data_IF_769047434757
#
_entry.id   IF_769047434757
#
_cell.length_a   1.000
_cell.length_b   1.000
_cell.length_c   1.000
_cell.angle_alpha   90.00
_cell.angle_beta   90.00
_cell.angle_gamma   90.00
#
_symmetry.space_group_name_H-M   'P 1'
#
loop_
_entity.id
_entity.type
_entity.pdbx_description
1 polymer ?
#
# COMPACT_ATOMS: atom_id res chain seq x y z
N UNK A 1 -11.72 -8.24 2.75
CA UNK A 1 -11.05 -7.13 2.83
C UNK A 1 -9.56 -7.07 2.50
N UNK A 2 -8.72 -7.62 2.51
CA UNK A 2 -7.02 -7.60 2.32
C UNK A 2 -7.07 -8.04 0.66
N UNK A 3 -8.08 -8.25 -0.53
CA UNK A 3 -8.18 -8.78 -1.55
C UNK A 3 -8.80 -7.51 -2.30
N UNK A 4 -9.78 -7.03 -1.48
CA UNK A 4 -10.95 -5.68 -2.11
C UNK A 4 -11.96 -6.75 -2.70
N UNK A 5 -11.86 -7.56 -2.00
CA UNK A 5 -14.32 -8.15 -2.30
C UNK A 5 -15.10 -7.90 -1.21
N UNK A 6 -14.41 -7.33 -0.21
CA UNK A 6 -15.65 -7.07 1.18
C UNK A 6 -16.65 -6.43 0.81
N UNK A 7 -16.64 -5.77 -0.44
CA UNK A 7 -17.94 -4.91 -0.33
C UNK A 7 -18.01 -3.52 -0.01
N UNK A 8 -17.01 -3.50 0.81
CA UNK A 8 -17.05 -2.22 1.38
C UNK A 8 -16.87 -1.12 0.14
N UNK A 9 -16.77 0.41 0.64
CA UNK A 9 -16.70 1.15 -0.44
C UNK A 9 -15.23 1.83 -0.69
N UNK A 10 -14.83 2.36 -1.40
CA UNK A 10 -13.32 3.08 -1.75
C UNK A 10 -13.30 3.50 -0.30
N UNK A 11 -14.02 4.78 0.16
CA UNK A 11 -13.38 5.14 1.72
C UNK A 11 -15.11 5.37 2.28
N UNK A 12 -15.38 5.93 3.44
CA UNK A 12 -15.77 6.57 4.04
C UNK A 12 -17.12 7.28 3.50
N UNK A 13 -18.47 7.63 3.31
CA UNK A 13 -18.80 8.50 2.99
C UNK A 13 -19.07 9.71 3.71
N UNK A 14 -18.58 9.42 5.30
CA UNK A 14 -18.75 10.59 6.17
C UNK A 14 -17.09 11.19 5.92
N UNK A 15 -15.96 10.57 5.19
CA UNK A 15 -14.97 11.20 5.02
C UNK A 15 -14.94 12.31 3.62
N UNK A 16 -15.50 13.30 3.82
CA UNK A 16 -15.99 14.06 2.90
C UNK A 16 -14.86 14.74 2.37
N UNK A 17 -13.82 14.91 1.01
CA UNK A 17 -12.72 15.24 0.92
C UNK A 17 -12.40 16.49 0.93
N UNK A 18 -13.80 17.28 0.10
CA UNK A 18 -14.28 18.13 -0.08
C UNK A 18 -14.34 19.29 1.17
N UNK A 19 -14.39 18.68 2.64
CA UNK A 19 -14.48 19.45 3.81
C UNK A 19 -13.89 19.57 4.56
N UNK A 20 -12.11 18.59 4.03
CA UNK A 20 -10.79 18.86 5.21
C UNK A 20 -10.46 19.16 4.96
N UNK A 21 -8.89 19.05 5.71
CA UNK A 21 -7.85 19.65 4.83
C UNK A 21 -7.33 18.91 3.44
N UNK A 22 -7.21 19.68 2.22
CA UNK A 22 -6.81 18.61 1.09
C UNK A 22 -5.14 18.57 0.84
N UNK A 23 -4.37 18.88 2.11
CA UNK A 23 -3.39 18.52 2.19
C UNK A 23 -2.72 17.68 3.30
N UNK A 24 -3.42 17.50 3.77
CA UNK A 24 -3.53 15.94 4.66
C UNK A 24 -5.27 15.18 4.88
N UNK A 25 -5.79 14.47 4.07
CA UNK A 25 -7.30 14.83 3.95
C UNK A 25 -7.78 13.45 5.16
N UNK A 26 -7.07 12.98 5.83
CA UNK A 26 -6.91 11.54 6.48
C UNK A 26 -7.24 11.85 8.07
N UNK A 27 -6.10 13.02 8.60
CA UNK A 27 -5.49 13.33 9.51
C UNK A 27 -6.66 13.38 10.36
N UNK A 28 -8.00 14.26 10.46
CA UNK A 28 -9.20 14.14 10.84
C UNK A 28 -10.07 13.08 11.26
N UNK A 29 -9.32 12.11 10.74
CA UNK A 29 -10.43 10.75 10.60
C UNK A 29 -9.77 9.76 11.61
N UNK A 30 -11.15 10.21 12.77
CA UNK A 30 -10.28 9.44 14.01
C UNK A 30 -11.24 8.08 13.63
N UNK A 31 -10.92 7.50 15.22
CA UNK A 31 -12.17 6.34 16.14
C UNK A 31 -12.99 6.61 16.20
N UNK A 32 -13.66 8.09 16.27
CA UNK A 32 -15.13 8.48 16.40
C UNK A 32 -15.53 8.39 15.27
N UNK A 33 -15.16 9.04 14.26
CA UNK A 33 -15.58 9.06 12.74
C UNK A 33 -15.90 7.40 12.20
N UNK A 34 -14.95 6.66 12.44
CA UNK A 34 -14.78 5.71 11.70
C UNK A 34 -16.32 4.53 12.06
N UNK A 35 -16.27 4.38 13.75
CA UNK A 35 -17.09 3.86 14.56
C UNK A 35 -18.73 4.55 14.06
N UNK A 36 -18.91 5.82 14.08
CA UNK A 36 -20.22 6.25 13.64
C UNK A 36 -20.26 6.30 12.35
N UNK A 37 -19.62 5.88 11.55
CA UNK A 37 -20.02 5.62 10.12
C UNK A 37 -20.39 4.31 10.10
N UNK A 38 -19.27 3.14 10.74
CA UNK A 38 -19.34 1.79 10.70
C UNK A 38 -20.90 1.33 11.40
N UNK A 39 -21.31 2.14 12.76
CA UNK A 39 -22.84 1.94 12.98
C UNK A 39 -24.05 2.24 12.44
N UNK A 40 -24.09 3.78 11.94
CA UNK A 40 -24.72 4.46 11.00
C UNK A 40 -24.91 4.45 9.70
N UNK A 41 -24.17 4.31 8.86
CA UNK A 41 -24.03 4.84 7.38
C UNK A 41 -23.11 3.59 6.80
N UNK A 42 -22.79 2.77 7.15
CA UNK A 42 -21.72 1.83 6.75
C UNK A 42 -22.81 0.88 5.58
N UNK A 43 -22.82 1.41 4.39
CA UNK A 43 -23.59 0.05 3.26
C UNK A 43 -22.85 -0.84 2.49
N UNK A 44 -22.72 -2.36 2.32
CA UNK A 44 -22.21 -3.11 1.83
C UNK A 44 -22.91 -3.14 0.44
N UNK A 45 -21.52 -2.86 -0.64
CA UNK A 45 -22.49 -3.44 -2.03
C UNK A 45 -21.25 -3.49 -2.88
N UNK A 46 -21.64 -4.33 -3.84
CA UNK A 46 -21.12 -5.43 -4.71
C UNK A 46 -19.82 -6.50 -3.91
N UNK A 47 -20.67 -6.98 -3.11
CA UNK A 47 -19.64 -7.86 -1.97
C UNK A 47 -19.57 -9.69 -2.92
N UNK A 48 -18.39 -9.37 -2.98
CA UNK A 48 -17.90 -10.85 -3.59
C UNK A 48 -17.08 -10.44 -5.37
N UNK A 49 -17.17 -9.40 -5.46
CA UNK A 49 -16.83 -8.49 -6.69
C UNK A 49 -15.28 -7.72 -6.29
N UNK A 50 -14.41 -7.19 -6.87
CA UNK A 50 -13.27 -6.20 -7.11
C UNK A 50 -13.49 -4.99 -6.96
N UNK A 51 -13.26 -4.06 -5.50
CA UNK A 51 -13.60 -3.04 -5.63
C UNK A 51 -12.14 -2.99 -4.55
N UNK A 52 -11.48 -1.81 -5.06
CA UNK A 52 -9.92 -1.22 -4.48
C UNK A 52 -11.05 -0.49 -3.45
N UNK A 53 -10.19 -0.33 -2.50
CA UNK A 53 -11.25 0.45 -0.92
C UNK A 53 -10.01 0.38 0.03
N UNK A 54 -9.20 1.56 0.29
CA UNK A 54 -8.81 2.25 1.53
C UNK A 54 -9.21 1.99 2.74
N UNK A 55 -11.28 2.07 2.38
CA UNK A 55 -11.49 1.48 4.53
C UNK A 55 -11.49 0.35 4.19
N UNK A 56 -11.21 -0.69 3.59
CA UNK A 56 -11.46 -2.30 3.35
C UNK A 56 -9.88 -2.51 3.87
N UNK A 57 -9.08 -2.02 3.64
CA UNK A 57 -7.33 -2.16 4.53
C UNK A 57 -7.19 -1.61 5.56
N UNK A 58 -7.69 -0.49 5.72
CA UNK A 58 -7.24 0.80 6.49
C UNK A 58 -8.06 -0.12 7.92
N UNK A 59 -9.33 -0.39 7.83
CA UNK A 59 -10.36 -1.46 8.91
C UNK A 59 -9.68 -2.99 9.20
N UNK A 60 -9.01 -3.39 8.28
CA UNK A 60 -8.36 -4.41 8.55
C UNK A 60 -6.93 -4.10 9.58
N UNK A 61 -6.24 -3.26 9.50
CA UNK A 61 -5.52 -2.81 9.99
C UNK A 61 -5.93 -2.00 11.01
N UNK A 62 -6.64 -1.42 11.68
CA UNK A 62 -7.70 -1.19 13.01
C UNK A 62 -8.20 -2.29 13.48
N UNK A 63 -8.80 -3.35 13.03
CA UNK A 63 -8.98 -4.78 13.58
C UNK A 63 -7.96 -5.41 14.22
N UNK A 64 -6.48 -5.50 13.44
CA UNK A 64 -5.76 -6.12 14.02
C UNK A 64 -5.16 -5.88 15.10
N UNK A 65 -5.24 -4.25 15.03
CA UNK A 65 -4.63 -3.70 16.82
C UNK A 65 -5.69 -3.35 17.58
N UNK A 66 -7.03 -3.81 17.30
CA UNK A 66 -7.87 -3.93 18.37
C UNK A 66 -7.68 -5.65 19.00
N UNK A 67 -7.69 -6.33 18.04
CA UNK A 67 -7.82 -7.85 18.74
C UNK A 67 -6.34 -8.00 19.06
N UNK A 68 -5.19 -7.26 19.03
CA UNK A 68 -3.90 -7.54 19.87
C UNK A 68 -3.77 -6.66 20.65
N UNK A 69 -4.69 -5.62 20.70
CA UNK A 69 -4.97 -4.90 21.76
C UNK A 69 -3.42 -3.99 22.31
N UNK A 70 -3.11 -3.75 20.63
CA UNK A 70 -1.83 -2.74 20.19
C UNK A 70 -1.74 -1.89 19.41
N UNK A 71 -0.99 -0.78 19.21
CA UNK A 71 -0.90 0.42 18.32
C UNK A 71 -0.78 -0.29 16.65
N UNK A 72 -1.27 -0.04 15.57
CA UNK A 72 -0.91 -0.47 14.09
C UNK A 72 0.70 -0.45 13.81
N UNK A 73 1.04 0.86 14.77
CA UNK A 73 2.35 0.95 14.11
C UNK A 73 3.63 0.25 15.32
N UNK A 74 3.38 -0.23 16.60
CA UNK A 74 4.31 -1.37 17.12
C UNK A 74 3.51 -2.69 16.88
N UNK A 75 2.60 -3.20 16.17
CA UNK A 75 2.97 -4.34 15.48
C UNK A 75 3.36 -4.47 13.84
N UNK A 76 3.39 -3.26 13.28
CA UNK A 76 3.89 -3.06 12.55
C UNK A 76 5.82 -3.23 12.80
N UNK A 77 6.43 -2.66 13.90
CA UNK A 77 7.55 -2.82 14.08
C UNK A 77 7.60 -3.88 14.43
N UNK A 78 7.20 -4.92 15.34
CA UNK A 78 7.17 -6.07 16.14
C UNK A 78 7.24 -7.24 15.25
N UNK A 79 6.15 -7.30 13.66
CA UNK A 79 5.93 -8.26 13.49
C UNK A 79 6.43 -8.13 11.77
N UNK A 80 6.68 -7.35 11.60
CA UNK A 80 7.05 -6.99 10.70
C UNK A 80 8.39 -6.28 10.24
N UNK A 81 8.43 -5.00 10.64
CA UNK A 81 10.02 -4.50 10.45
C UNK A 81 11.14 -4.56 11.01
N UNK A 82 10.86 -5.59 12.48
CA UNK A 82 12.06 -6.11 13.35
C UNK A 82 12.50 -7.31 12.40
N UNK A 83 11.69 -7.98 12.19
CA UNK A 83 11.78 -9.18 10.93
C UNK A 83 12.53 -8.99 10.22
N UNK A 84 12.57 -8.26 9.05
CA UNK A 84 13.35 -7.95 8.15
C UNK A 84 14.10 -6.67 7.67
N UNK A 85 14.17 -6.39 9.27
CA UNK A 85 15.45 -5.15 9.26
C UNK A 85 15.20 -4.07 8.67
N UNK A 86 13.66 -3.69 8.70
CA UNK A 86 13.22 -2.33 8.24
C UNK A 86 13.58 -1.17 9.44
N UNK A 87 14.68 -0.91 9.45
CA UNK A 87 15.01 0.13 10.85
C UNK A 87 14.22 1.31 10.42
N UNK A 88 14.02 1.77 9.25
CA UNK A 88 13.93 3.46 8.89
C UNK A 88 12.20 2.83 8.66
N UNK A 89 11.69 2.26 8.72
CA UNK A 89 9.99 2.12 8.57
C UNK A 89 9.84 2.70 9.65
N UNK A 90 8.20 3.41 9.12
CA UNK A 90 7.34 3.71 10.48
C UNK A 90 6.10 4.27 9.79
N UNK A 91 4.71 4.18 10.68
CA UNK A 91 3.63 3.98 10.57
C UNK A 91 3.18 6.10 11.22
N UNK A 92 4.57 6.93 11.96
CA UNK A 92 4.04 7.73 12.45
C UNK A 92 5.28 8.40 12.41
N UNK A 93 4.45 9.90 11.53
CA UNK A 93 5.62 10.55 10.91
C UNK A 93 6.58 11.37 11.99
N UNK A 94 6.37 11.50 13.41
CA UNK A 94 7.19 11.96 14.48
C UNK A 94 8.71 10.89 14.57
N UNK A 95 8.49 9.38 14.55
CA UNK A 95 8.91 8.91 14.37
C UNK A 95 10.25 8.50 12.98
N UNK A 96 10.23 9.18 12.14
CA UNK A 96 10.93 9.11 10.90
C UNK A 96 12.22 9.47 11.51
N UNK A 97 13.44 8.67 11.36
CA UNK A 97 14.47 9.20 11.44
C UNK A 97 15.09 9.79 10.31
N UNK A 98 16.19 10.74 10.34
CA UNK A 98 17.24 11.15 9.54
C UNK A 98 16.20 12.07 8.67
N UNK A 99 15.87 12.54 7.00
CA UNK A 99 15.71 13.43 6.55
C UNK A 99 14.81 12.71 5.72
N UNK A 100 13.51 13.26 5.98
CA UNK A 100 12.31 13.67 4.75
C UNK A 100 12.28 13.91 3.84
N UNK A 101 12.55 13.53 2.54
CA UNK A 101 12.45 14.18 1.44
C UNK A 101 10.82 14.72 1.23
N UNK A 102 10.98 16.41 0.71
CA UNK A 102 9.79 16.63 0.80
C UNK A 102 8.62 16.24 -0.32
N UNK A 103 7.46 15.90 0.02
CA UNK A 103 6.99 15.38 -1.39
C UNK A 103 6.07 16.78 -2.01
N UNK A 104 5.94 16.70 -3.31
CA UNK A 104 5.59 17.73 -4.28
C UNK A 104 4.10 17.85 -4.56
N UNK A 105 3.22 18.78 -5.21
CA UNK A 105 1.80 18.68 -5.32
C UNK A 105 2.15 18.94 -6.89
N UNK A 106 0.91 19.05 -7.75
CA UNK A 106 0.43 19.05 -8.91
C UNK A 106 1.29 20.36 -9.36
N UNK A 107 1.35 21.07 -8.72
CA UNK A 107 2.25 22.31 -8.92
C UNK A 107 3.65 22.42 -9.13
N UNK A 108 4.48 21.36 -8.88
CA UNK A 108 5.85 21.05 -7.84
C UNK A 108 6.21 21.87 -6.63
N UNK A 109 5.06 22.56 -5.83
CA UNK A 109 5.43 22.93 -4.42
C UNK A 109 5.65 21.72 -3.32
N UNK A 110 5.96 22.18 -2.50
CA UNK A 110 6.18 21.23 -1.51
C UNK A 110 4.59 21.31 -0.25
N UNK A 111 4.56 20.25 -0.23
CA UNK A 111 2.84 19.81 0.34
C UNK A 111 3.29 18.66 1.45
N UNK A 112 1.88 18.50 2.43
CA UNK A 112 2.28 18.08 3.81
C UNK A 112 1.75 16.66 3.65
N UNK A 113 2.84 15.69 4.56
CA UNK A 113 2.64 14.60 4.51
C UNK A 113 1.20 14.14 4.68
N UNK A 114 0.58 12.93 4.12
CA UNK A 114 -0.63 12.47 4.63
C UNK A 114 -0.38 11.81 6.01
N UNK A 115 -1.35 11.70 6.91
CA UNK A 115 -1.37 10.99 8.01
C UNK A 115 -2.96 10.65 8.19
N UNK A 116 -2.78 9.03 7.76
CA UNK A 116 -3.58 8.32 7.48
C UNK A 116 -4.65 8.11 8.57
N UNK A 117 -4.37 8.52 9.86
CA UNK A 117 -5.49 8.68 11.40
C UNK A 117 -5.24 6.76 11.55
N UNK A 118 -6.69 6.73 11.80
CA UNK A 118 -7.75 5.29 11.93
C UNK A 118 -7.34 4.70 11.07
N UNK A 119 -7.27 4.79 9.39
CA UNK A 119 -7.26 4.14 8.53
C UNK A 119 -5.38 4.11 8.15
N UNK A 120 -4.48 3.96 9.10
CA UNK A 120 -3.18 3.89 8.54
C UNK A 120 -2.97 2.75 7.85
N UNK A 121 -3.73 1.69 8.20
CA UNK A 121 -3.17 0.16 7.09
C UNK A 121 -3.67 0.47 6.06
N UNK A 122 -4.38 1.57 5.49
CA UNK A 122 -4.63 1.73 3.95
C UNK A 122 -3.09 2.54 3.22
N UNK A 123 -2.12 3.37 3.52
CA UNK A 123 -1.16 3.65 2.93
C UNK A 123 -0.72 4.89 4.17
N UNK A 124 -0.56 4.88 5.17
CA UNK A 124 0.43 5.21 6.57
C UNK A 124 1.99 5.09 6.65
N UNK A 125 2.35 4.37 6.21
CA UNK A 125 3.76 3.83 5.88
C UNK A 125 4.27 4.87 5.51
N UNK A 126 5.82 5.19 5.97
CA UNK A 126 7.06 5.61 5.68
C UNK A 126 8.13 4.62 5.53
N UNK A 127 8.97 4.71 4.63
CA UNK A 127 9.98 3.70 4.30
C UNK A 127 11.34 4.53 3.47
N UNK A 128 11.99 3.32 3.65
CA UNK A 128 13.15 3.89 2.85
C UNK A 128 13.71 2.60 1.30
N UNK A 129 14.34 2.93 0.09
CA UNK A 129 14.19 2.28 -0.43
C UNK A 129 15.42 1.16 -0.35
N UNK A 130 16.27 1.43 1.08
CA UNK A 130 16.65 -0.12 1.57
C UNK A 130 16.57 -0.84 2.42
N UNK A 131 14.99 -0.38 3.58
CA UNK A 131 14.05 -1.20 4.18
C UNK A 131 12.89 -1.98 3.29
N UNK A 132 12.75 -1.36 2.14
CA UNK A 132 11.96 -1.64 1.23
C UNK A 132 12.75 -3.15 0.34
N UNK A 133 14.02 -2.84 0.40
CA UNK A 133 14.81 -3.89 -0.49
C UNK A 133 14.91 -5.04 0.67
N UNK A 134 15.21 -4.81 1.86
CA UNK A 134 14.67 -6.08 2.72
C UNK A 134 13.88 -6.60 2.72
N UNK A 135 12.60 -6.01 2.69
CA UNK A 135 11.37 -6.96 2.30
C UNK A 135 11.24 -7.38 1.48
N UNK A 136 11.56 -6.94 0.18
CA UNK A 136 11.41 -7.96 -1.26
C UNK A 136 12.49 -8.88 -1.18
N UNK A 137 13.76 -8.81 -0.63
CA UNK A 137 14.65 -10.07 -0.67
C UNK A 137 13.92 -11.34 0.20
N UNK A 138 12.91 -10.92 1.35
CA UNK A 138 12.33 -11.56 2.15
C UNK A 138 11.31 -12.35 1.49
N UNK A 139 10.33 -11.60 0.61
CA UNK A 139 9.86 -12.18 -0.69
C UNK A 139 10.64 -13.30 -0.96
N UNK A 140 11.20 -13.61 -1.71
CA UNK A 140 12.33 -14.95 -1.91
C UNK A 140 12.46 -15.98 -1.49
N UNK A 141 11.88 -16.29 -0.09
CA UNK A 141 12.01 -17.07 0.82
C UNK A 141 10.60 -18.17 0.48
N UNK A 142 10.90 -19.01 0.02
CA UNK A 142 9.82 -19.98 -0.65
C UNK A 142 9.51 -20.80 0.75
N UNK A 143 10.19 -21.22 2.05
CA UNK A 143 9.82 -21.58 3.18
C UNK A 143 8.86 -20.88 4.04
N UNK A 144 8.95 -19.37 3.63
CA UNK A 144 8.16 -18.83 4.08
C UNK A 144 6.65 -18.77 4.19
N UNK A 145 5.86 -20.19 4.83
CA UNK A 145 3.99 -19.83 4.72
C UNK A 145 3.36 -18.67 4.51
N UNK A 146 3.84 -17.73 5.98
CA UNK A 146 3.02 -16.21 6.09
C UNK A 146 3.62 -15.42 4.51
N UNK A 147 4.34 -15.14 4.11
CA UNK A 147 4.71 -14.70 3.01
C UNK A 147 4.12 -15.02 1.51
N UNK A 148 4.30 -16.48 1.63
CA UNK A 148 3.44 -17.47 0.14
C UNK A 148 2.30 -17.30 0.44
N UNK A 149 1.60 -17.11 1.46
CA UNK A 149 0.12 -17.20 1.63
C UNK A 149 -0.02 -15.47 0.64
N UNK A 150 0.26 -14.74 1.01
CA UNK A 150 0.12 -13.21 0.88
C UNK A 150 0.09 -13.33 -0.53
N UNK A 151 0.64 -13.92 -1.27
CA UNK A 151 1.53 -13.94 -2.83
C UNK A 151 0.17 -14.82 -3.75
N UNK A 152 -0.37 -15.66 -3.06
CA UNK A 152 -1.35 -16.66 -3.65
C UNK A 152 -2.63 -15.90 -4.07
N UNK A 153 -2.93 -16.44 -5.80
CA UNK A 153 -4.70 -15.81 -6.06
C UNK A 153 -5.77 -16.08 -4.92
N UNK A 154 -6.11 -15.32 -4.81
CA UNK A 154 -7.61 -14.81 -3.85
C UNK A 154 -8.78 -14.84 -4.67
N UNK A 155 -8.17 -13.68 -5.66
CA UNK A 155 -9.41 -13.16 -6.85
C UNK A 155 -9.01 -13.18 -8.12
N UNK A 156 -9.35 -13.55 -9.09
CA UNK A 156 -8.96 -12.50 -10.65
C UNK A 156 -10.00 -11.76 -10.86
N UNK A 157 -8.69 -10.24 -11.07
CA UNK A 157 -9.65 -9.12 -11.43
C UNK A 157 -9.72 -8.76 -12.85
N UNK A 158 -9.54 -9.56 -13.71
CA UNK A 158 -9.72 -9.36 -15.27
C UNK A 158 -8.68 -10.59 -15.92
N UNK A 159 -8.60 -10.77 -16.86
CA UNK A 159 -7.83 -11.56 -17.62
C UNK A 159 -6.44 -11.82 -17.34
N UNK A 160 -6.00 -10.56 -17.63
CA UNK A 160 -4.10 -9.86 -17.37
C UNK A 160 -3.57 -10.22 -16.07
N UNK A 161 -4.88 -9.55 -14.82
CA UNK A 161 -4.71 -9.91 -13.50
C UNK A 161 -5.20 -10.11 -12.32
N UNK A 162 -4.61 -10.94 -11.18
CA UNK A 162 -4.26 -11.01 -10.27
C UNK A 162 -4.85 -10.58 -8.94
N UNK A 163 -5.32 -11.23 -7.75
CA UNK A 163 -4.94 -10.17 -6.81
C UNK A 163 -4.66 -11.16 -5.26
N UNK A 164 -3.57 -11.02 -4.90
CA UNK A 164 -3.67 -12.09 -3.29
C UNK A 164 -3.76 -10.94 -2.73
N UNK A 165 -3.18 -11.11 -1.20
CA UNK A 165 -3.46 -10.76 -0.02
C UNK A 165 -2.45 -9.29 -0.21
N UNK A 166 -3.07 -8.39 -0.92
CA UNK A 166 -2.24 -7.31 -0.89
C UNK A 166 -1.36 -6.88 -2.15
N UNK A 167 -1.04 -8.01 -2.74
CA UNK A 167 -0.23 -8.03 -3.88
C UNK A 167 -1.29 -7.98 -5.13
N UNK A 168 -1.15 -7.03 -5.79
CA UNK A 168 -1.42 -7.29 -7.63
C UNK A 168 -0.40 -8.70 -7.97
N UNK A 169 -1.05 -9.36 -9.29
CA UNK A 169 -0.45 -10.25 -9.58
C UNK A 169 -1.06 -10.26 -10.91
N UNK A 170 0.12 -9.68 -11.53
CA UNK A 170 0.06 -9.68 -13.07
C UNK A 170 0.68 -10.96 -13.79
N UNK A 171 -0.26 -11.06 -14.77
CA UNK A 171 -0.09 -12.66 -15.47
C UNK A 171 0.88 -12.29 -16.52
N UNK A 172 2.35 -12.67 -16.69
CA UNK A 172 3.23 -12.81 -17.66
C UNK A 172 2.91 -13.76 -18.63
N UNK A 173 3.61 -13.45 -19.73
CA UNK A 173 2.83 -14.79 -20.92
C UNK A 173 4.26 -15.99 -20.62
N UNK A 174 5.64 -15.70 -19.42
CA UNK A 174 6.64 -16.55 -19.58
C UNK A 174 6.36 -17.65 -18.31
N UNK A 175 5.07 -17.96 -17.71
CA UNK A 175 5.02 -18.36 -16.41
C UNK A 175 5.05 -17.87 -15.11
N UNK A 176 5.94 -16.60 -15.67
CA UNK A 176 6.23 -16.12 -14.04
C UNK A 176 5.29 -14.89 -13.98
N UNK A 177 5.19 -14.68 -12.63
CA UNK A 177 3.97 -13.71 -12.11
C UNK A 177 4.82 -12.79 -11.53
N UNK A 178 4.36 -11.25 -12.21
CA UNK A 178 4.68 -10.56 -11.40
C UNK A 178 3.93 -9.51 -10.23
N UNK A 179 4.46 -9.91 -9.19
CA UNK A 179 3.41 -9.18 -7.67
C UNK A 179 4.23 -7.65 -7.65
N UNK A 180 3.04 -7.02 -7.97
CA UNK A 180 3.49 -5.51 -7.41
C UNK A 180 2.39 -5.03 -6.79
N UNK A 181 2.79 -3.55 -6.32
CA UNK A 181 1.75 -3.17 -5.55
C UNK A 181 2.06 -1.15 -5.72
N UNK A 182 1.74 -0.78 -6.09
CA UNK A 182 1.50 0.94 -6.17
C UNK A 182 0.88 1.55 -5.11
N UNK A 183 1.81 2.99 -4.97
CA UNK A 183 1.44 3.48 -3.85
C UNK A 183 1.37 5.03 -4.11
N UNK A 184 0.34 6.08 -3.46
CA UNK A 184 -0.08 7.71 -4.29
C UNK A 184 -0.54 7.90 -3.10
N UNK A 185 -0.17 9.37 -2.82
CA UNK A 185 -0.56 10.51 -1.85
C UNK A 185 -0.56 11.73 -2.68
N UNK A 186 -1.07 12.81 -1.99
CA UNK A 186 -0.82 14.08 -2.57
C UNK A 186 0.78 14.54 -2.65
N UNK A 187 1.64 14.33 -2.27
CA UNK A 187 2.90 14.45 -2.44
C UNK A 187 3.69 13.27 -3.29
N UNK A 188 3.79 12.05 -2.97
CA UNK A 188 4.33 11.16 -3.69
C UNK A 188 3.61 9.61 -3.96
N UNK A 189 4.36 9.30 -5.18
CA UNK A 189 4.15 7.92 -5.60
C UNK A 189 5.30 7.02 -5.60
N UNK A 190 4.96 5.63 -5.37
CA UNK A 190 5.95 4.40 -5.04
C UNK A 190 5.44 3.24 -6.00
N UNK A 191 6.26 2.69 -6.42
CA UNK A 191 6.44 1.38 -7.29
C UNK A 191 7.12 0.18 -6.47
N UNK A 192 6.21 -0.70 -5.94
CA UNK A 192 7.37 -1.97 -5.86
C UNK A 192 6.95 -3.13 -6.53
N UNK A 193 7.97 -3.96 -7.63
CA UNK A 193 7.62 -5.08 -7.83
C UNK A 193 8.43 -6.21 -7.93
N UNK A 194 8.28 -7.27 -7.67
CA UNK A 194 9.04 -8.59 -7.47
C UNK A 194 8.29 -10.00 -8.49
N UNK A 195 9.59 -10.82 -9.02
CA UNK A 195 9.60 -11.66 -9.42
C UNK A 195 10.32 -12.88 -8.75
N UNK A 196 9.69 -14.07 -8.28
CA UNK A 196 10.23 -15.00 -7.07
C UNK A 196 10.95 -15.95 -7.78
N UNK A 197 10.67 -15.77 -9.45
CA UNK A 197 10.90 -17.43 -9.53
C UNK A 197 12.79 -16.81 -10.33
N UNK A 198 12.57 -15.51 -10.38
CA UNK A 198 13.91 -15.30 -11.09
C UNK A 198 14.55 -14.24 -10.24
N UNK A 199 14.16 -14.04 -8.57
CA UNK A 199 14.33 -13.46 -7.71
C UNK A 199 14.78 -11.64 -8.06
N UNK A 200 14.17 -11.45 -8.76
CA UNK A 200 14.54 -10.00 -9.05
C UNK A 200 13.79 -8.85 -8.69
N UNK A 201 14.08 -7.83 -7.87
CA UNK A 201 13.34 -6.61 -7.44
C UNK A 201 13.49 -5.12 -7.90
N UNK A 202 12.21 -4.65 -8.49
CA UNK A 202 12.74 -3.07 -8.64
C UNK A 202 11.39 -2.61 -7.73
N UNK A 203 12.18 -1.31 -7.09
CA UNK A 203 11.52 -0.74 -6.01
C UNK A 203 12.22 1.44 -6.63
N UNK A 204 10.72 1.71 -6.45
CA UNK A 204 11.11 3.32 -7.31
C UNK A 204 10.34 3.83 -6.06
N UNK A 205 11.12 5.25 -5.67
CA UNK A 205 9.99 6.08 -5.01
C UNK A 205 10.07 7.63 -5.67
N UNK A 206 8.90 7.74 -5.62
CA UNK A 206 9.19 9.69 -6.00
C UNK A 206 8.90 10.50 -5.09
N UNK A 207 9.07 11.69 -5.28
CA UNK A 207 8.26 12.91 -4.41
C UNK A 207 7.14 13.50 -5.53
N UNK A 208 6.74 12.59 -6.64
CA UNK A 208 5.83 13.53 -7.16
C UNK A 208 4.14 12.80 -6.58
N UNK A 209 2.97 14.14 -6.75
CA UNK A 209 1.66 13.52 -6.18
C UNK A 209 1.46 12.61 -7.31
N UNK A 210 0.56 11.82 -6.84
CA UNK A 210 -0.56 10.89 -7.52
C UNK A 210 -1.40 11.58 -8.23
N UNK A 211 -1.68 12.28 -8.20
CA UNK A 211 -2.45 14.08 -8.89
C UNK A 211 -1.71 13.79 -10.14
N UNK A 212 -0.38 14.33 -10.95
CA UNK A 212 0.56 14.66 -11.46
C UNK A 212 -0.08 14.15 -12.40
N UNK A 213 -0.26 14.48 -13.80
CA UNK A 213 -0.59 13.65 -15.19
C UNK A 213 1.30 13.29 -15.36
N UNK A 214 1.64 13.43 -15.22
CA UNK A 214 2.88 12.91 -15.59
C UNK A 214 3.10 11.73 -14.69
N UNK A 215 2.45 11.64 -13.48
CA UNK A 215 2.90 10.46 -12.56
C UNK A 215 3.17 8.90 -12.97
N UNK A 216 2.28 8.84 -14.17
CA UNK A 216 2.62 7.79 -14.89
C UNK A 216 3.91 6.82 -15.95
N UNK A 217 4.86 8.29 -15.95
CA UNK A 217 5.48 8.03 -16.27
C UNK A 217 6.61 7.09 -15.30
N UNK A 218 6.20 7.56 -14.11
CA UNK A 218 7.22 6.36 -12.77
C UNK A 218 6.89 4.92 -13.07
N UNK A 219 5.18 5.29 -13.33
CA UNK A 219 4.89 3.82 -13.52
C UNK A 219 5.72 3.00 -14.25
N UNK A 220 5.11 3.21 -15.45
CA UNK A 220 5.68 2.65 -16.76
C UNK A 220 7.12 2.49 -16.61
N UNK A 221 8.20 3.49 -16.31
CA UNK A 221 9.83 3.16 -15.95
C UNK A 221 9.62 2.26 -15.07
N UNK A 222 8.95 2.35 -13.59
CA UNK A 222 9.28 0.95 -12.94
C UNK A 222 8.92 -0.90 -13.94
N UNK A 223 7.97 -0.80 -14.66
CA UNK A 223 8.04 -1.97 -14.93
C UNK A 223 8.94 -2.35 -16.47
N UNK A 224 8.87 -1.28 -17.14
CA UNK A 224 10.52 -1.09 -17.97
C UNK A 224 11.74 -1.90 -17.60
N UNK A 225 11.74 -1.03 -16.47
CA UNK A 225 13.03 -1.69 -15.73
C UNK A 225 13.04 -2.77 -15.39
N UNK A 226 12.06 -3.32 -15.08
CA UNK A 226 12.02 -4.91 -14.68
C UNK A 226 12.12 -5.35 -15.93
N UNK A 227 11.27 -5.59 -17.12
CA UNK A 227 11.70 -6.16 -18.33
C UNK A 227 13.17 -6.44 -18.51
N UNK A 228 14.03 -5.15 -18.28
CA UNK A 228 15.35 -5.34 -18.71
C UNK A 228 16.18 -6.03 -17.52
N UNK A 229 15.37 -6.81 -16.93
CA UNK A 229 16.45 -7.69 -15.96
C UNK A 229 16.15 -9.17 -15.97
N UNK A 230 14.66 -9.19 -17.02
CA UNK A 230 14.60 -10.57 -17.12
C UNK A 230 15.50 -11.41 -18.58
N UNK A 231 15.78 -12.65 -18.51
CA UNK A 231 16.88 -12.79 -19.51
C UNK A 231 16.30 -12.88 -20.92
N UNK A 232 17.29 -12.26 -22.35
CA UNK A 232 17.26 -12.09 -23.08
C UNK A 232 16.76 -13.34 -23.87
N UNK A 233 15.39 -13.22 -24.39
CA UNK A 233 15.02 -14.28 -25.53
C UNK A 233 15.99 -15.12 -26.85
#
# INVERSE_FOLDING_TARGET
MANHTSGLPGLPSNLELTKVNPKNPYKEYREKELYKYLTESLELSNKGEYLYSNLAVGLLGYTLSEIENDTYEHLLQKKIFSNYNMRNSTSVLDNIKGDLVAGLNTAGEETSNWEFSVLAGAGGIFSTVEDLSNFAIAQFDQTNKALQLTKGKTFEINDDMDIGLGWHILKSQADNNWYYHMGGTGGYTSTMIIDDVSKNGIIVLSNVSAYNPNMVNVEKMSFELMKTLLPSE
#
